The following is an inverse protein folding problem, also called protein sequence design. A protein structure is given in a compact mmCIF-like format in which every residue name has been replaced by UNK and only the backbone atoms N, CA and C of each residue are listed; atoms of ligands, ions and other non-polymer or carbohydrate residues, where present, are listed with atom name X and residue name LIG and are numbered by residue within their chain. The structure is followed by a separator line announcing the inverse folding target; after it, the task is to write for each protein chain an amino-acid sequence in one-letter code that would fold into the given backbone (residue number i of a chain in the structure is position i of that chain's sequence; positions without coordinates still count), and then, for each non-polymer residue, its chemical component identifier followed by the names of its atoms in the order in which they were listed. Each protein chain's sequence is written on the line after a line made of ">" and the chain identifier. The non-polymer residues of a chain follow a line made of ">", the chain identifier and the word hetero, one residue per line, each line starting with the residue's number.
data_IF_216130596075
#
_entry.id   IF_216130596075
#
_cell.length_a   1.000
_cell.length_b   1.000
_cell.length_c   1.000
_cell.angle_alpha   90.00
_cell.angle_beta   90.00
_cell.angle_gamma   90.00
#
_symmetry.space_group_name_H-M   'P 1'
#
loop_
_entity.id
_entity.type
_entity.pdbx_description
1 polymer ?
#
# COMPACT_ATOMS: atom_id res chain seq x y z
N UNK A 1 -5.03 -22.31 -25.44
CA UNK A 1 -5.42 -21.08 -24.44
C UNK A 1 -6.11 -20.94 -23.90
N UNK A 2 -6.24 -21.74 -22.64
CA UNK A 2 -8.12 -21.29 -21.85
C UNK A 2 -7.85 -20.12 -20.79
N UNK A 3 -8.14 -19.47 -21.11
CA UNK A 3 -7.99 -18.28 -19.92
C UNK A 3 -9.67 -18.41 -19.41
N UNK A 4 -9.17 -19.22 -18.21
CA UNK A 4 -9.97 -19.53 -17.12
C UNK A 4 -11.02 -18.18 -16.35
N UNK A 5 -11.88 -17.88 -17.38
CA UNK A 5 -12.64 -16.58 -16.90
C UNK A 5 -13.19 -16.65 -15.69
N UNK A 6 -13.09 -17.47 -14.82
CA UNK A 6 -14.10 -18.11 -13.88
C UNK A 6 -13.26 -17.08 -12.60
N UNK A 7 -11.65 -16.98 -12.59
CA UNK A 7 -10.92 -16.36 -11.98
C UNK A 7 -11.20 -15.21 -11.48
N UNK A 8 -10.89 -14.45 -12.63
CA UNK A 8 -11.48 -13.06 -12.49
C UNK A 8 -13.11 -12.38 -12.23
N UNK A 9 -14.25 -13.38 -12.20
CA UNK A 9 -15.16 -13.75 -11.94
C UNK A 9 -15.32 -13.67 -9.95
N UNK A 10 -14.49 -15.02 -9.70
CA UNK A 10 -14.08 -14.49 -8.41
C UNK A 10 -13.97 -13.79 -7.54
N UNK A 11 -12.99 -12.84 -8.11
CA UNK A 11 -12.59 -11.39 -7.28
C UNK A 11 -14.01 -10.49 -6.99
N UNK A 12 -15.14 -10.88 -7.69
CA UNK A 12 -16.11 -9.86 -7.53
C UNK A 12 -17.39 -10.91 -6.74
N UNK A 13 -17.64 -12.33 -7.24
CA UNK A 13 -18.69 -12.88 -7.10
C UNK A 13 -18.59 -14.47 -6.37
N UNK A 14 -17.27 -14.58 -5.47
CA UNK A 14 -17.45 -15.73 -4.83
C UNK A 14 -17.15 -15.67 -3.07
N UNK A 15 -18.22 -16.02 -2.43
CA UNK A 15 -18.65 -15.97 -1.11
C UNK A 15 -19.07 -14.85 -0.38
N UNK A 16 -19.69 -15.13 0.77
CA UNK A 16 -20.52 -14.01 1.90
C UNK A 16 -19.77 -12.74 1.74
N UNK A 17 -18.47 -12.06 1.50
CA UNK A 17 -18.23 -10.08 1.17
C UNK A 17 -18.22 -10.20 -0.53
N UNK A 18 -18.62 -11.14 -0.84
CA UNK A 18 -18.37 -10.72 -2.43
C UNK A 18 -20.17 -10.27 -2.64
N UNK A 19 -21.13 -10.69 -2.27
CA UNK A 19 -22.81 -10.26 -2.33
C UNK A 19 -22.64 -9.41 -1.85
N UNK A 20 -22.14 -8.50 -0.90
CA UNK A 20 -21.95 -7.43 -0.10
C UNK A 20 -21.36 -6.44 -1.17
N UNK A 21 -20.06 -6.89 -1.89
CA UNK A 21 -19.69 -6.02 -3.24
C UNK A 21 -20.91 -5.66 -4.07
N UNK A 22 -21.36 -6.85 -4.85
CA UNK A 22 -22.50 -6.80 -5.84
C UNK A 22 -23.60 -6.13 -5.46
N UNK A 23 -24.10 -5.95 -4.24
CA UNK A 23 -25.02 -5.05 -3.75
C UNK A 23 -25.25 -3.89 -3.79
N UNK A 24 -23.33 -3.63 -3.37
CA UNK A 24 -23.20 -2.45 -3.39
C UNK A 24 -22.62 -1.67 -4.70
N UNK A 25 -22.36 -2.37 -5.54
CA UNK A 25 -22.09 -2.18 -6.96
C UNK A 25 -23.71 -1.56 -7.46
N UNK A 26 -24.93 -2.54 -7.46
CA UNK A 26 -26.52 -2.15 -7.88
C UNK A 26 -26.58 -0.74 -7.31
N UNK A 27 -26.28 -0.75 -6.03
CA UNK A 27 -26.90 0.75 -5.35
C UNK A 27 -25.89 1.90 -5.70
N UNK A 28 -24.43 1.63 -5.99
CA UNK A 28 -23.61 3.08 -6.72
C UNK A 28 -24.30 2.75 -8.74
N UNK A 29 -24.56 2.17 -9.00
CA UNK A 29 -24.93 2.46 -9.96
C UNK A 29 -26.70 2.91 -10.44
N UNK A 30 -27.58 2.55 -9.26
CA UNK A 30 -28.49 3.25 -9.23
C UNK A 30 -28.36 4.96 -8.66
N UNK A 31 -27.62 4.96 -7.97
CA UNK A 31 -27.28 6.10 -7.19
C UNK A 31 -26.54 6.74 -8.43
N UNK A 32 -25.70 6.56 -9.26
CA UNK A 32 -25.25 7.10 -10.42
C UNK A 32 -25.88 7.41 -11.18
N UNK A 33 -26.96 6.60 -12.21
CA UNK A 33 -28.57 6.69 -12.84
C UNK A 33 -28.94 8.18 -12.36
N UNK A 34 -29.78 8.10 -10.95
CA UNK A 34 -30.35 9.38 -10.32
C UNK A 34 -29.14 10.29 -10.24
N UNK A 35 -28.18 9.97 -10.00
CA UNK A 35 -27.23 12.00 -10.45
C UNK A 35 -26.93 11.97 -11.77
N UNK A 36 -27.05 11.23 -12.72
CA UNK A 36 -27.10 11.89 -14.31
C UNK A 36 -28.44 12.07 -14.52
N UNK A 37 -29.43 11.67 -13.87
CA UNK A 37 -30.72 11.69 -14.46
C UNK A 37 -30.90 13.44 -14.17
N UNK A 38 -30.12 13.86 -13.33
CA UNK A 38 -30.25 15.56 -12.56
C UNK A 38 -30.81 15.22 -11.09
N UNK A 39 -31.06 14.41 -11.04
CA UNK A 39 -31.52 14.22 -9.24
C UNK A 39 -29.96 14.80 -8.23
N UNK A 40 -29.22 15.52 -8.60
CA UNK A 40 -28.43 16.10 -7.60
C UNK A 40 -28.60 17.10 -6.49
N UNK A 41 -29.49 15.84 -5.26
CA UNK A 41 -30.00 16.71 -4.52
C UNK A 41 -29.30 15.96 -3.39
N UNK A 42 -28.95 16.70 -2.23
CA UNK A 42 -27.59 16.72 -0.92
C UNK A 42 -27.60 14.87 -0.79
N UNK A 43 -29.05 14.33 -0.32
CA UNK A 43 -28.60 13.06 0.31
C UNK A 43 -28.20 11.70 -0.81
N UNK A 44 -28.44 12.00 -2.30
CA UNK A 44 -28.20 11.32 -3.76
C UNK A 44 -26.43 11.21 -3.44
N UNK A 45 -26.07 12.65 -3.60
CA UNK A 45 -25.04 13.05 -3.82
C UNK A 45 -23.90 12.41 -2.37
N UNK A 46 -24.47 12.60 -1.47
CA UNK A 46 -23.47 12.00 -0.39
C UNK A 46 -23.33 10.53 -0.29
N UNK A 47 -24.68 9.97 -0.63
CA UNK A 47 -24.36 8.49 -0.61
C UNK A 47 -23.87 7.96 -1.56
N UNK A 48 -23.94 8.41 -3.21
CA UNK A 48 -22.59 8.52 -4.01
C UNK A 48 -21.18 8.29 -4.12
N UNK A 49 -21.19 9.13 -3.68
CA UNK A 49 -20.06 9.35 -2.79
C UNK A 49 -19.18 8.85 -1.73
N UNK A 50 -20.11 8.19 -0.79
CA UNK A 50 -19.81 7.31 0.29
C UNK A 50 -19.61 6.35 0.03
N UNK A 51 -20.85 5.76 -1.03
CA UNK A 51 -20.14 4.67 -1.58
C UNK A 51 -19.53 4.20 -2.70
N UNK A 52 -18.88 5.15 -3.24
CA UNK A 52 -17.80 5.33 -4.15
C UNK A 52 -16.24 4.97 -3.23
N UNK A 53 -16.24 5.59 -2.43
CA UNK A 53 -14.75 5.46 -1.56
C UNK A 53 -14.94 3.99 -1.14
N UNK A 54 -16.20 3.30 -0.42
CA UNK A 54 -16.16 1.94 0.53
C UNK A 54 -15.32 1.25 -0.61
N UNK A 55 -16.40 1.25 -2.14
CA UNK A 55 -15.98 0.56 -2.82
C UNK A 55 -14.62 0.48 -4.08
N UNK A 56 -13.75 1.72 -3.81
CA UNK A 56 -12.67 1.55 -4.31
C UNK A 56 -11.53 1.62 -3.30
N UNK A 57 -12.10 1.42 -1.90
CA UNK A 57 -10.86 0.81 -0.94
C UNK A 57 -10.91 -0.64 -0.85
N UNK A 58 -12.69 -1.14 -0.96
CA UNK A 58 -12.37 -2.73 -1.08
C UNK A 58 -11.68 -2.92 -2.14
N UNK A 59 -11.60 -2.68 -3.41
CA UNK A 59 -10.89 -2.83 -4.43
C UNK A 59 -9.79 -2.58 -4.12
N UNK A 60 -9.08 -1.84 -3.83
CA UNK A 60 -7.67 -1.78 -3.24
C UNK A 60 -7.10 -2.58 -2.96
N UNK A 61 -7.72 -3.11 -1.61
CA UNK A 61 -7.90 -4.28 -0.94
C UNK A 61 -7.28 -5.22 -0.84
N UNK A 62 -8.59 -5.82 -1.46
CA UNK A 62 -8.74 -6.90 -2.54
C UNK A 62 -7.97 -7.26 -3.62
N UNK A 63 -7.50 -6.40 -4.49
CA UNK A 63 -6.01 -6.36 -5.30
C UNK A 63 -5.03 -6.76 -4.46
N UNK A 64 -4.62 -5.95 -3.24
CA UNK A 64 -3.27 -6.27 -2.63
C UNK A 64 -3.83 -8.04 -2.31
N UNK A 65 -4.47 -8.53 -1.66
CA UNK A 65 -4.39 -10.04 -1.94
C UNK A 65 -4.17 -10.92 -3.17
N UNK A 66 -4.27 -10.53 -4.07
CA UNK A 66 -4.14 -10.81 -5.35
C UNK A 66 -2.43 -11.20 -6.16
N UNK A 67 -2.03 -9.25 -5.18
CA UNK A 67 -0.96 -8.85 -5.57
C UNK A 67 0.51 -9.90 -5.14
N UNK A 68 -0.11 -10.03 -3.57
CA UNK A 68 0.96 -10.51 -3.04
C UNK A 68 1.62 -11.92 -3.21
N UNK A 69 0.87 -12.82 -3.25
CA UNK A 69 1.34 -14.11 -3.70
C UNK A 69 1.64 -14.52 -5.41
N UNK A 70 1.60 -13.56 -5.98
CA UNK A 70 2.06 -13.43 -6.85
C UNK A 70 3.75 -12.46 -7.05
N UNK A 71 3.77 -11.47 -6.14
CA UNK A 71 5.17 -11.20 -5.93
C UNK A 71 5.63 -12.23 -5.07
N UNK A 72 5.27 -13.20 -4.25
CA UNK A 72 5.95 -14.06 -3.35
C UNK A 72 6.52 -15.18 -4.37
N UNK A 73 6.00 -15.24 -5.37
CA UNK A 73 6.11 -16.63 -6.37
C UNK A 73 7.55 -16.01 -6.92
N UNK A 74 7.69 -14.42 -7.33
CA UNK A 74 8.91 -13.79 -8.17
C UNK A 74 9.98 -13.94 -7.70
N UNK A 75 9.49 -13.67 -6.16
CA UNK A 75 10.77 -13.44 -4.95
C UNK A 75 11.37 -14.98 -5.04
N UNK A 76 10.84 -16.09 -4.74
CA UNK A 76 11.15 -17.39 -4.46
C UNK A 76 11.98 -17.87 -5.56
N UNK A 77 11.35 -17.43 -6.99
CA UNK A 77 12.11 -17.62 -8.03
C UNK A 77 13.44 -17.39 -8.45
N UNK A 78 13.27 -15.91 -8.00
CA UNK A 78 14.44 -15.36 -8.11
C UNK A 78 15.59 -15.76 -6.87
N UNK A 79 15.36 -16.56 -5.74
CA UNK A 79 15.64 -16.46 -4.70
C UNK A 79 16.53 -15.16 -3.92
N UNK A 80 15.51 -13.99 -3.92
CA UNK A 80 15.88 -12.65 -3.62
C UNK A 80 15.83 -12.81 -1.93
N UNK A 81 17.22 -11.99 -1.49
CA UNK A 81 17.10 -12.27 0.09
C UNK A 81 15.76 -11.77 0.91
N UNK A 82 15.12 -11.96 2.25
CA UNK A 82 13.98 -11.46 2.55
C UNK A 82 14.65 -10.08 3.11
N UNK A 83 15.24 -9.50 3.42
CA UNK A 83 15.39 -8.09 3.29
C UNK A 83 15.40 -7.27 2.34
N UNK A 84 15.42 -7.77 1.11
CA UNK A 84 15.29 -6.99 0.25
C UNK A 84 13.56 -7.29 -0.39
N UNK A 85 13.15 -8.25 0.18
CA UNK A 85 11.55 -8.88 -0.23
C UNK A 85 11.14 -7.59 0.64
N UNK A 86 11.53 -7.58 2.07
CA UNK A 86 10.33 -6.73 2.63
C UNK A 86 10.98 -5.31 2.36
N UNK A 87 12.11 -5.03 1.86
CA UNK A 87 12.09 -3.26 1.63
C UNK A 87 11.77 -2.99 0.06
N UNK A 88 11.56 -3.67 -0.62
CA UNK A 88 11.27 -3.32 -2.20
C UNK A 88 10.27 -4.48 -2.32
N UNK A 89 9.61 -5.64 -2.58
CA UNK A 89 8.45 -6.03 -3.04
C UNK A 89 7.23 -5.48 -2.00
N UNK A 90 7.76 -5.85 -1.04
CA UNK A 90 6.51 -5.72 0.17
C UNK A 90 6.43 -3.94 0.41
N UNK A 91 7.26 -3.51 0.14
CA UNK A 91 6.88 -1.67 0.48
C UNK A 91 6.16 -1.27 -0.93
N UNK A 92 6.61 -1.91 -1.82
CA UNK A 92 6.03 -1.61 -3.35
C UNK A 92 4.30 -2.16 -3.39
N UNK A 93 4.25 -3.41 -2.82
CA UNK A 93 3.00 -3.76 -2.78
C UNK A 93 1.92 -2.90 -1.63
N UNK A 94 2.21 -2.61 -0.51
CA UNK A 94 1.65 -1.49 0.28
C UNK A 94 1.82 -0.39 0.15
N UNK A 95 1.93 0.07 -0.34
CA UNK A 95 2.44 1.76 -0.67
C UNK A 95 2.03 2.29 -2.20
N UNK A 96 2.15 1.31 -3.70
CA UNK A 96 1.36 1.64 -4.61
C UNK A 96 0.42 2.02 -4.73
N UNK A 97 -0.87 1.73 -4.07
CA UNK A 97 -2.32 2.80 -3.85
C UNK A 97 -1.66 3.94 -3.59
N UNK A 98 -0.92 4.36 -2.53
CA UNK A 98 -0.55 5.35 -2.26
C UNK A 98 0.42 6.41 -3.11
N UNK A 99 1.42 5.92 -3.82
CA UNK A 99 1.69 6.54 -4.65
C UNK A 99 0.71 6.40 -6.08
N UNK A 100 -0.41 5.48 -6.63
CA UNK A 100 -0.98 5.93 -7.47
C UNK A 100 -1.94 7.30 -7.04
N UNK A 101 -2.69 6.97 -5.98
CA UNK A 101 -3.34 8.22 -4.93
C UNK A 101 -2.58 9.90 -5.34
N UNK A 102 -1.37 9.63 -5.17
CA UNK A 102 -0.50 10.93 -5.02
C UNK A 102 0.08 11.65 -6.60
N UNK A 103 0.34 10.59 -7.72
CA UNK A 103 0.24 10.55 -9.11
C UNK A 103 -0.71 11.27 -10.04
N UNK A 104 -2.35 10.57 -9.21
CA UNK A 104 -3.47 10.85 -9.41
C UNK A 104 -3.96 12.21 -9.45
N UNK A 105 -3.70 12.45 -8.08
CA UNK A 105 -4.49 13.99 -7.37
C UNK A 105 -2.93 15.01 -8.24
N UNK A 106 -1.65 14.79 -8.46
CA UNK A 106 -0.92 16.03 -8.77
C UNK A 106 -1.15 15.93 -9.99
N UNK A 107 -1.34 14.99 -11.25
CA UNK A 107 -0.70 14.89 -12.58
C UNK A 107 -2.27 15.05 -13.43
N UNK A 108 -3.27 14.39 -12.57
CA UNK A 108 -4.38 14.25 -13.22
C UNK A 108 -5.37 15.11 -12.85
N UNK A 109 -5.36 15.84 -11.56
CA UNK A 109 -6.50 16.53 -11.08
C UNK A 109 -5.97 17.77 -10.58
N UNK A 110 -4.55 17.73 -10.60
CA UNK A 110 -3.40 19.13 -10.35
C UNK A 110 -4.02 19.36 -8.57
N UNK A 111 -4.29 18.93 -8.04
CA UNK A 111 -4.55 18.92 -6.49
C UNK A 111 -3.16 18.60 -5.92
N UNK A 112 -2.25 19.39 -5.54
CA UNK A 112 -0.81 18.46 -4.83
C UNK A 112 -1.20 18.87 -3.54
N UNK A 113 -1.98 19.70 -3.19
CA UNK A 113 -2.60 19.72 -1.63
C UNK A 113 -2.92 18.19 -1.35
N UNK A 114 -4.26 17.42 -1.98
CA UNK A 114 -4.70 16.12 -1.40
C UNK A 114 -3.28 14.98 -1.94
N UNK A 115 -2.60 14.82 -2.85
CA UNK A 115 -1.41 14.03 -2.88
C UNK A 115 -0.31 14.50 -1.74
N UNK A 116 -0.12 15.49 -1.00
CA UNK A 116 0.99 15.72 -0.02
C UNK A 116 0.12 15.11 0.95
N UNK A 117 -0.97 15.48 0.97
CA UNK A 117 -1.58 15.75 2.72
C UNK A 117 -1.89 13.70 2.55
N UNK A 118 -2.35 12.96 1.58
CA UNK A 118 -2.47 11.49 1.93
C UNK A 118 -1.31 11.04 1.72
N UNK A 119 0.45 11.27 1.53
CA UNK A 119 1.26 10.22 1.76
C UNK A 119 1.98 10.95 2.86
N UNK A 120 1.57 12.12 3.73
CA UNK A 120 1.79 12.69 4.94
C UNK A 120 0.66 11.56 6.22
N UNK A 121 -0.18 11.58 5.44
CA UNK A 121 -1.33 10.80 6.90
C UNK A 121 -1.13 9.53 6.82
N UNK A 122 -0.99 8.57 5.42
CA UNK A 122 -0.89 7.04 5.36
C UNK A 122 1.03 7.31 6.09
N UNK A 123 1.84 7.99 6.39
CA UNK A 123 2.92 7.78 7.39
C UNK A 123 2.43 7.77 8.40
N UNK A 124 1.70 8.59 8.73
CA UNK A 124 1.71 8.56 10.63
C UNK A 124 0.43 7.35 10.55
N UNK A 125 -0.29 7.38 9.50
CA UNK A 125 -0.82 5.36 10.08
C UNK A 125 -0.12 4.80 10.41
N UNK A 126 0.67 4.26 9.31
CA UNK A 126 1.94 3.40 9.59
C UNK A 126 2.99 3.75 10.87
N UNK A 127 2.84 4.75 11.33
CA UNK A 127 3.95 4.95 12.54
C UNK A 127 3.45 4.97 13.71
N UNK A 128 1.76 5.23 13.83
CA UNK A 128 0.83 5.11 15.08
C UNK A 128 -0.38 4.49 15.05
N UNK A 129 -1.21 4.58 14.02
CA UNK A 129 -2.16 4.00 13.74
C UNK A 129 -1.99 2.00 14.07
N UNK A 130 -1.33 1.81 12.97
CA UNK A 130 -1.27 0.42 12.43
C UNK A 130 -0.29 -0.36 13.85
N UNK A 131 0.42 0.37 14.54
CA UNK A 131 1.63 -0.43 15.47
C UNK A 131 0.65 -0.28 16.67
N UNK A 132 -0.10 -0.01 17.60
CA UNK A 132 -1.13 0.55 18.37
C UNK A 132 -2.33 -0.57 17.68
N UNK A 133 -2.69 -0.61 16.59
CA UNK A 133 -3.68 -1.46 16.31
C UNK A 133 -3.37 -2.88 16.73
N UNK A 134 -1.93 -3.37 16.34
CA UNK A 134 -1.24 -4.65 16.59
C UNK A 134 -1.43 -4.92 18.14
N UNK A 135 -0.46 -3.65 18.73
CA UNK A 135 -0.20 -4.10 20.05
C UNK A 135 -1.46 -4.72 20.72
N UNK A 136 -2.87 -3.72 20.36
CA UNK A 136 -3.88 -4.10 21.18
C UNK A 136 -4.67 -5.16 20.90
N UNK A 137 -3.99 -6.21 19.61
CA UNK A 137 -4.73 -7.34 19.47
C UNK A 137 -3.69 -8.36 19.60
N UNK A 138 -2.37 -8.49 20.16
CA UNK A 138 -1.63 -9.11 20.45
C UNK A 138 -1.74 -9.98 21.56
N UNK A 139 -1.42 -11.15 21.62
CA UNK A 139 -1.59 -11.81 22.65
C UNK A 139 -0.63 -11.78 23.38
N UNK A 140 0.61 -11.33 23.33
CA UNK A 140 1.47 -11.19 24.37
C UNK A 140 2.70 -9.88 24.22
N UNK A 141 3.93 -9.48 24.78
CA UNK A 141 4.47 -8.56 24.73
C UNK A 141 5.41 -8.40 23.12
N UNK A 142 5.56 -7.77 22.12
CA UNK A 142 5.52 -7.87 20.57
C UNK A 142 7.10 -7.68 20.77
N UNK A 143 8.29 -9.00 20.41
CA UNK A 143 9.48 -8.65 20.77
C UNK A 143 9.75 -8.15 19.45
N UNK A 144 10.46 -6.89 19.30
CA UNK A 144 11.00 -6.09 18.42
C UNK A 144 12.58 -6.17 18.68
N UNK A 145 13.38 -6.54 17.26
CA UNK A 145 15.19 -6.33 17.63
C UNK A 145 15.53 -4.45 17.95
N UNK A 146 16.34 -4.65 18.16
CA UNK A 146 17.02 -3.18 18.93
C UNK A 146 17.48 -2.37 17.98
N UNK A 147 18.00 -3.48 16.73
CA UNK A 147 19.07 -2.69 15.55
C UNK A 147 18.19 -2.32 14.67
N UNK A 148 17.43 -2.90 14.27
CA UNK A 148 15.68 -2.67 13.47
C UNK A 148 15.13 -1.22 13.82
N UNK A 149 14.36 -1.34 15.21
CA UNK A 149 14.13 -0.04 15.70
C UNK A 149 14.85 1.10 15.26
N UNK A 150 16.36 1.09 15.87
CA UNK A 150 17.72 2.06 15.81
C UNK A 150 17.92 2.54 14.35
N UNK A 151 17.92 1.37 13.67
CA UNK A 151 18.14 1.87 11.98
C UNK A 151 16.95 1.98 11.47
N UNK A 152 15.84 1.79 11.60
CA UNK A 152 14.79 2.62 10.98
C UNK A 152 14.25 3.65 11.20
N UNK A 153 13.91 3.50 12.40
CA UNK A 153 13.92 5.54 12.93
C UNK A 153 14.78 6.18 12.57
N UNK A 154 16.01 5.89 12.82
CA UNK A 154 17.01 6.76 12.03
C UNK A 154 16.85 7.43 10.72
N UNK A 155 16.89 6.30 9.97
CA UNK A 155 16.47 6.81 8.32
C UNK A 155 14.91 7.50 8.05
N UNK A 156 14.13 7.04 9.16
CA UNK A 156 12.63 7.99 9.00
C UNK A 156 12.75 9.13 9.51
N UNK A 157 13.76 9.49 10.48
CA UNK A 157 13.87 10.98 10.99
C UNK A 157 14.47 12.12 10.13
N UNK A 158 15.58 11.37 9.37
CA UNK A 158 16.43 11.85 8.68
C UNK A 158 15.80 12.42 7.23
N UNK A 159 14.80 10.94 6.68
CA UNK A 159 13.79 11.73 5.61
C UNK A 159 12.91 12.91 6.25
N UNK A 160 12.45 12.42 7.20
CA UNK A 160 11.43 13.60 7.83
C UNK A 160 12.03 15.07 7.57
N UNK A 161 13.30 15.18 8.48
CA UNK A 161 14.09 16.18 8.44
C UNK A 161 14.81 16.56 6.72
N UNK A 162 14.76 15.83 5.63
CA UNK A 162 14.94 16.22 4.47
C UNK A 162 13.51 16.79 3.97
N UNK A 163 12.36 16.65 4.53
CA UNK A 163 11.43 16.92 3.74
C UNK A 163 11.36 18.33 3.98
N UNK A 164 11.28 18.78 5.22
CA UNK A 164 11.39 20.00 6.48
C UNK A 164 12.14 21.01 5.13
N UNK A 165 13.46 20.69 5.38
CA UNK A 165 14.29 21.53 4.98
C UNK A 165 13.65 21.60 3.50
N UNK A 166 13.24 20.49 2.73
CA UNK A 166 12.91 21.13 1.28
C UNK A 166 11.80 21.98 1.35
N UNK A 167 10.59 21.99 2.24
CA UNK A 167 9.43 22.53 1.87
C UNK A 167 9.94 24.06 2.32
N UNK A 168 10.95 24.15 3.70
CA UNK A 168 11.43 25.89 4.58
C UNK A 168 12.12 26.21 3.07
N UNK A 169 13.44 25.48 2.84
CA UNK A 169 14.71 26.45 2.20
C UNK A 169 13.95 26.63 0.54
N UNK A 170 13.51 25.60 0.61
CA UNK A 170 13.16 25.40 -1.18
C UNK A 170 12.17 25.23 -1.72
N UNK A 171 11.02 26.57 -1.14
CA UNK A 171 9.58 26.16 -1.15
C UNK A 171 8.89 26.09 -2.79
N UNK A 172 9.76 27.07 -3.48
CA UNK A 172 9.24 27.41 -5.10
C UNK A 172 10.49 26.29 -6.25
N UNK A 173 11.18 25.55 -5.41
CA UNK A 173 12.20 24.48 -6.21
C UNK A 173 11.60 23.13 -6.07
N UNK A 174 10.73 22.95 -5.81
CA UNK A 174 9.32 21.30 -5.75
C UNK A 174 9.32 21.29 -7.65
N UNK A 175 10.43 20.17 -7.82
CA UNK A 175 10.42 19.75 -8.97
C UNK A 175 11.45 18.55 -9.61
N UNK A 176 12.07 18.07 -10.32
CA UNK A 176 12.68 16.67 -10.72
C UNK A 176 14.18 16.86 -9.85
N UNK A 177 14.58 17.91 -9.73
CA UNK A 177 15.71 17.67 -8.49
C UNK A 177 15.51 17.22 -7.41
N UNK A 178 14.30 18.03 -6.29
CA UNK A 178 13.74 17.15 -5.36
C UNK A 178 13.80 15.71 -5.17
N UNK A 179 12.57 15.39 -5.99
CA UNK A 179 12.21 13.78 -6.17
C UNK A 179 13.49 12.99 -6.79
N UNK A 180 14.35 13.41 -7.39
CA UNK A 180 15.23 12.61 -7.93
C UNK A 180 16.43 12.32 -6.19
N UNK A 181 16.42 13.96 -5.27
CA UNK A 181 17.45 13.55 -3.81
C UNK A 181 16.30 12.78 -3.04
N UNK A 182 14.70 12.44 -3.19
CA UNK A 182 14.58 11.38 -2.03
C UNK A 182 14.29 10.37 -2.35
N UNK A 183 14.67 9.27 -4.47
CA UNK A 183 14.80 9.04 -4.71
C UNK A 183 15.76 8.26 -4.59
N UNK A 184 16.81 8.80 -4.36
CA UNK A 184 18.38 9.49 -3.98
C UNK A 184 18.78 8.33 -2.65
N UNK A 185 17.83 9.10 -1.85
CA UNK A 185 17.92 8.73 -0.49
C UNK A 185 17.26 7.41 -0.14
N UNK A 186 16.21 6.56 -0.88
CA UNK A 186 16.12 5.84 -0.72
C UNK A 186 16.71 4.62 -1.37
N UNK A 187 17.47 5.11 -2.37
CA UNK A 187 17.98 3.89 -3.12
C UNK A 187 19.39 3.57 -2.01
N UNK A 188 20.06 5.01 -1.19
CA UNK A 188 20.82 4.28 -0.35
C UNK A 188 20.82 3.90 0.50
N UNK A 189 19.06 3.84 1.45
CA UNK A 189 18.85 3.14 2.58
C UNK A 189 18.56 1.44 2.06
N UNK A 190 18.16 1.29 0.83
CA UNK A 190 18.17 0.06 0.38
C UNK A 190 19.34 -0.60 0.06
N UNK A 191 20.16 -0.04 -0.33
CA UNK A 191 21.66 -0.40 -0.43
C UNK A 191 22.21 -0.54 1.27
N UNK A 192 21.90 0.23 2.00
CA UNK A 192 22.45 0.43 3.32
C UNK A 192 22.03 -1.31 3.95
N UNK A 193 20.73 -1.51 3.93
CA UNK A 193 19.71 -2.55 4.81
C UNK A 193 20.83 -3.84 3.94
N UNK A 194 21.01 -3.78 2.35
CA UNK A 194 21.86 -5.27 1.92
C UNK A 194 23.40 -5.21 2.36
N UNK A 195 24.11 -4.13 2.68
CA UNK A 195 25.14 -4.07 3.41
C UNK A 195 25.21 -4.76 5.38
N UNK A 196 24.15 -4.42 6.13
CA UNK A 196 23.77 -4.89 6.97
C UNK A 196 23.59 -5.98 7.04
N UNK A 197 22.58 -6.87 6.19
CA UNK A 197 21.78 -7.75 5.92
C UNK A 197 23.08 -9.00 6.01
N UNK A 198 24.50 -8.44 5.06
CA UNK A 198 25.11 -9.25 4.42
C UNK A 198 26.38 -9.63 5.74
N UNK A 199 26.42 -8.20 6.50
CA UNK A 199 27.19 -8.81 7.78
C UNK A 199 26.66 -9.48 8.60
N UNK A 200 25.60 -9.08 9.24
CA UNK A 200 24.69 -9.88 9.65
C UNK A 200 24.82 -11.35 9.78
N UNK A 201 24.68 -12.17 8.25
CA UNK A 201 24.69 -13.22 7.53
C UNK A 201 26.10 -13.90 8.11
N UNK A 202 26.83 -13.04 7.72
CA UNK A 202 28.71 -13.42 7.99
C UNK A 202 28.75 -14.01 9.22
N UNK A 203 28.50 -12.95 10.13
CA UNK A 203 29.06 -12.98 11.39
C UNK A 203 27.95 -14.05 11.88
N UNK A 204 27.00 -14.51 11.44
CA UNK A 204 26.13 -16.19 11.92
C UNK A 204 27.07 -17.11 11.53
N UNK A 205 27.30 -16.98 10.47
CA UNK A 205 28.23 -18.10 9.95
C UNK A 205 29.61 -18.22 10.12
N UNK A 206 30.14 -17.34 10.81
CA UNK A 206 31.87 -17.39 11.62
C UNK A 206 31.26 -17.76 13.32
N UNK A 207 29.88 -17.74 13.78
CA UNK A 207 29.75 -17.93 15.21
C UNK A 207 29.30 -19.48 14.96
N UNK A 208 28.54 -20.17 14.11
CA UNK A 208 28.12 -21.31 13.63
C UNK A 208 29.28 -21.98 13.29
N UNK A 209 30.82 -21.38 13.04
CA UNK A 209 31.80 -22.23 12.70
C UNK A 209 32.61 -22.72 14.05
N UNK A 210 32.51 -21.64 15.70
CA UNK A 210 32.83 -21.77 16.54
C UNK A 210 31.85 -22.92 17.27
N UNK A 211 30.54 -22.93 17.16
CA UNK A 211 29.66 -23.53 18.28
C UNK A 211 28.86 -24.72 17.22
N UNK A 212 29.12 -25.98 17.47
CA UNK A 212 28.76 -27.18 16.84
C UNK A 212 27.88 -27.47 17.59
N UNK A 213 26.16 -26.71 17.26
CA UNK A 213 25.34 -27.62 18.01
C UNK A 213 24.28 -26.88 18.82
N UNK A 214 23.67 -26.56 18.24
CA UNK A 214 21.93 -26.14 18.99
C UNK A 214 21.56 -24.68 18.50
N UNK A 215 21.33 -24.34 17.58
CA UNK A 215 20.34 -23.45 17.25
C UNK A 215 19.19 -23.78 16.46
N UNK A 216 18.18 -23.27 18.00
CA UNK A 216 16.89 -23.87 17.16
C UNK A 216 16.29 -22.06 15.92
N UNK A 217 15.62 -22.87 14.93
CA UNK A 217 15.35 -22.15 13.91
C UNK A 217 14.32 -21.72 14.75
N UNK A 218 13.62 -20.13 15.14
CA UNK A 218 12.66 -19.52 15.14
C UNK A 218 12.08 -19.60 14.15
N UNK A 219 11.14 -20.59 13.95
CA UNK A 219 10.57 -20.43 12.64
C UNK A 219 9.09 -19.44 13.08
N UNK A 220 9.14 -18.32 12.71
CA UNK A 220 7.58 -17.40 12.21
C UNK A 220 6.94 -18.37 11.85
N UNK A 221 6.04 -19.28 12.55
CA UNK A 221 4.93 -19.84 12.18
C UNK A 221 3.84 -18.46 11.15
N UNK A 222 4.25 -17.98 10.00
CA UNK A 222 3.58 -17.28 9.46
C UNK A 222 2.44 -18.36 9.11
N UNK A 223 1.22 -18.16 9.73
CA UNK A 223 0.38 -18.69 9.23
C UNK A 223 -0.15 -18.98 7.89
N UNK A 224 0.01 -19.46 7.29
CA UNK A 224 -0.20 -19.75 5.37
C UNK A 224 -1.80 -19.24 5.07
N UNK A 225 -2.33 -17.97 4.94
CA UNK A 225 -3.13 -17.66 5.03
C UNK A 225 -3.46 -18.63 3.67
N UNK A 226 -4.21 -19.13 3.80
CA UNK A 226 -4.23 -20.27 2.17
C UNK A 226 -5.03 -18.93 0.88
N UNK A 227 -3.88 -18.90 -0.35
CA UNK A 227 -3.80 -17.57 -1.12
C UNK A 227 -5.09 -18.28 -1.86
N UNK A 228 -5.78 -17.81 -1.92
CA UNK A 228 -7.40 -18.23 -3.42
C UNK A 228 -6.59 -18.02 -4.55
N UNK A 229 -5.02 -17.62 -4.76
CA UNK A 229 -4.41 -17.81 -5.52
C UNK A 229 -3.39 -18.78 -5.96
N UNK A 230 -3.63 -19.67 -7.12
CA UNK A 230 -2.52 -20.38 -7.81
C UNK A 230 -2.36 -20.06 -8.49
N UNK A 231 -0.28 -19.74 -8.61
CA UNK A 231 0.29 -19.04 -9.28
C UNK A 231 1.02 -20.61 -10.28
N UNK A 232 0.86 -20.38 -11.62
CA UNK A 232 1.45 -21.54 -11.84
C UNK A 232 2.94 -21.92 -12.77
N UNK A 233 3.16 -20.34 -13.23
CA UNK A 233 4.36 -19.68 -13.80
C UNK A 233 4.74 -18.19 -13.71
N UNK A 234 5.79 -17.86 -13.76
CA UNK A 234 6.56 -16.39 -13.81
C UNK A 234 5.59 -15.40 -14.93
N UNK A 235 5.07 -15.79 -16.06
CA UNK A 235 4.36 -15.05 -16.80
C UNK A 235 2.60 -14.83 -16.20
N UNK A 236 2.39 -15.72 -15.73
CA UNK A 236 1.30 -16.06 -14.82
C UNK A 236 1.60 -15.21 -13.94
N UNK A 237 2.74 -15.18 -13.35
CA UNK A 237 2.94 -14.19 -12.08
C UNK A 237 2.64 -12.55 -12.70
N UNK A 238 3.43 -12.25 -13.16
CA UNK A 238 3.69 -10.84 -13.80
C UNK A 238 2.23 -10.10 -14.37
N UNK A 239 1.73 -11.23 -15.15
CA UNK A 239 0.19 -10.87 -15.48
C UNK A 239 -1.18 -10.51 -13.89
N UNK A 240 -0.78 -11.07 -12.76
CA UNK A 240 -1.51 -10.95 -11.95
C UNK A 240 -0.68 -9.56 -11.06
N UNK A 241 0.43 -9.41 -11.36
CA UNK A 241 1.31 -8.02 -10.81
C UNK A 241 0.73 -6.82 -10.97
N UNK A 242 1.05 -6.87 -12.52
CA UNK A 242 0.50 -6.01 -13.80
C UNK A 242 -0.70 -5.68 -13.40
N UNK A 243 -1.64 -6.91 -13.53
CA UNK A 243 -3.07 -6.78 -13.43
C UNK A 243 -3.75 -6.03 -12.29
N UNK A 244 -3.15 -6.47 -10.98
CA UNK A 244 -4.06 -5.55 -9.82
C UNK A 244 -3.17 -4.53 -9.34
N UNK A 245 -2.17 -3.85 -10.04
CA UNK A 245 -1.16 -2.64 -10.02
C UNK A 245 -2.39 -1.69 -11.09
N UNK A 246 -2.55 -2.13 -12.19
CA UNK A 246 -4.17 -1.47 -13.05
C UNK A 246 -5.15 -1.36 -12.11
N UNK A 247 -5.88 -2.11 -11.84
CA UNK A 247 -7.23 -2.39 -10.97
C UNK A 247 -6.63 -1.36 -9.87
N UNK A 248 -5.83 -1.33 -8.97
CA UNK A 248 -5.28 -0.54 -7.89
C UNK A 248 -5.71 0.82 -8.47
N UNK A 249 -4.85 1.42 -9.52
CA UNK A 249 -4.67 2.59 -9.68
C UNK A 249 -5.80 3.17 -10.65
N UNK A 250 -7.31 2.55 -11.45
CA UNK A 250 -8.36 2.80 -11.36
C UNK A 250 -9.27 3.18 -9.84
N UNK A 251 -8.88 1.82 -9.10
CA UNK A 251 -9.41 2.19 -7.99
C UNK A 251 -9.06 3.79 -7.19
N UNK A 252 -8.24 3.76 -7.48
CA UNK A 252 -7.07 5.32 -6.64
C UNK A 252 -7.53 6.15 -7.06
N UNK A 253 -8.07 6.17 -8.55
CA UNK A 253 -8.72 7.21 -9.51
C UNK A 253 -10.10 7.57 -8.76
N UNK A 254 -10.87 6.65 -8.85
CA UNK A 254 -11.81 6.50 -8.10
C UNK A 254 -12.09 7.21 -6.69
N UNK A 255 -11.25 6.86 -5.85
CA UNK A 255 -11.13 7.17 -4.36
C UNK A 255 -10.98 8.77 -4.11
N UNK A 256 -9.83 9.06 -4.92
CA UNK A 256 -9.59 10.70 -5.30
C UNK A 256 -10.80 10.90 -4.88
N UNK A 257 -11.45 10.93 -6.76
CA UNK A 257 -12.38 11.98 -6.97
C UNK A 257 -13.47 11.70 -6.35
N UNK A 258 -14.15 10.70 -5.70
CA UNK A 258 -14.95 10.55 -4.77
C UNK A 258 -15.10 11.77 -3.62
N UNK A 259 -13.57 11.24 -3.25
CA UNK A 259 -12.99 12.30 -1.87
C UNK A 259 -13.28 13.45 -1.83
N UNK A 260 -12.41 14.10 -3.12
CA UNK A 260 -12.52 15.40 -3.07
C UNK A 260 -14.17 15.85 -3.77
N UNK A 261 -14.73 15.21 -4.22
CA UNK A 261 -16.50 15.79 -4.27
C UNK A 261 -17.34 15.85 -2.84
N UNK A 262 -16.63 14.95 -2.23
CA UNK A 262 -17.57 14.73 -1.01
C UNK A 262 -17.07 15.61 0.04
N UNK A 263 -15.76 16.01 0.09
CA UNK A 263 -14.99 17.18 0.52
C UNK A 263 -16.26 18.60 0.20
N UNK A 264 -15.63 18.67 -1.15
CA UNK A 264 -16.62 19.86 -1.65
C UNK A 264 -17.94 19.32 -1.20
N UNK A 265 -18.78 18.66 -1.00
CA UNK A 265 -20.01 18.37 -0.61
C UNK A 265 -20.69 19.33 1.02
N UNK A 266 -19.53 18.57 1.69
CA UNK A 266 -19.52 18.66 3.29
C UNK A 266 -18.82 20.11 3.41
N UNK A 267 -18.22 20.87 2.69
CA UNK A 267 -17.30 21.80 2.90
C UNK A 267 -15.78 21.81 3.47
N UNK A 268 -15.30 20.55 3.72
CA UNK A 268 -14.22 19.78 4.35
C UNK A 268 -13.19 20.40 3.45
N UNK A 269 -12.15 20.92 3.26
CA UNK A 269 -11.21 21.25 3.00
C UNK A 269 -10.27 19.82 2.62
N UNK A 270 -9.52 20.18 1.11
CA UNK A 270 -9.10 18.84 0.28
C UNK A 270 -8.24 18.73 1.18
N UNK A 271 -7.24 19.18 2.02
CA UNK A 271 -5.83 18.44 2.68
C UNK A 271 -6.87 17.76 3.77
N UNK A 272 -7.89 18.28 4.61
CA UNK A 272 -8.24 16.93 5.16
C UNK A 272 -9.23 16.07 4.86
N UNK A 273 -9.62 15.89 3.80
CA UNK A 273 -9.94 15.17 2.87
C UNK A 273 -8.96 13.92 2.35
N UNK A 274 -7.62 14.54 2.02
CA UNK A 274 -6.63 13.75 1.33
C UNK A 274 -5.68 13.01 3.11
N UNK A 275 -5.52 13.67 3.82
CA UNK A 275 -5.09 12.61 5.26
C UNK A 275 -5.85 12.29 6.08
N UNK A 276 -7.10 12.00 5.78
CA UNK A 276 -7.99 11.23 6.90
C UNK A 276 -8.41 10.22 6.14
N UNK A 277 -9.21 10.93 4.43
CA UNK A 277 -10.29 9.64 3.64
C UNK A 277 -9.52 8.97 3.02
N UNK A 278 -8.13 9.50 2.21
CA UNK A 278 -7.32 8.59 1.37
C UNK A 278 -6.11 8.40 1.89
N UNK A 279 -5.63 8.73 2.71
CA UNK A 279 -4.65 7.96 3.90
C UNK A 279 -4.68 6.56 4.09
#
# INVERSE_FOLDING_TARGET
>A
MNFNLVQPLRFFFGGGIYNHVANLTVVIMALAIMYLMGLRIWPVSFLLWVSLIVFASITIWRAGDFFQPAADYVQEKHKLPESIKAAVIDAIASSFPEFCVAVIAVILLGRAEVGISSIVGSALYNVLIIPAAAGMVAKGPMKIGKEVVWRDSLMYFGVVILLLVALFAFPNAWGFGVAALFISAYIGYVFWLNLDYRKHKRNLAEEDSEENSSAANEDFDEEEEESELEIRDEPHAWKWILGMMLVMGLASHILVEASIRLGDLLGIDAVIMGFIVIA
#
